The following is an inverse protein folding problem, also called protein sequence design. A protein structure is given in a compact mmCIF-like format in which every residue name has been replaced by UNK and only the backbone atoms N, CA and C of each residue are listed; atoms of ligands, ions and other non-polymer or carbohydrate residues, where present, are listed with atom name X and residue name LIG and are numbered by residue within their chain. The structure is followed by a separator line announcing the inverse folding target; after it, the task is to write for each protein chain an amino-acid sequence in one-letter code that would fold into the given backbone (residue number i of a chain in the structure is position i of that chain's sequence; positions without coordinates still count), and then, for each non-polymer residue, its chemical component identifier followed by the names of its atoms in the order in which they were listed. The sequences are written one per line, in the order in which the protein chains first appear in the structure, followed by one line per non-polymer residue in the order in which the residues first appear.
data_IF_463342670971
#
_entry.id   IF_463342670971
#
_cell.length_a   1.000
_cell.length_b   1.000
_cell.length_c   1.000
_cell.angle_alpha   90.00
_cell.angle_beta   90.00
_cell.angle_gamma   90.00
#
_symmetry.space_group_name_H-M   'P 1'
#
loop_
_entity.id
_entity.type
_entity.pdbx_description
1 polymer ?
#
# COMPACT_ATOMS: atom_id res chain seq x y z
N UNK A 1 31.05 -2.10 -18.44
CA UNK A 1 31.02 -1.78 -16.82
C UNK A 1 30.61 -1.41 -16.46
N UNK A 2 30.37 -0.98 -14.83
CA UNK A 2 29.02 -0.15 -14.28
C UNK A 2 29.85 0.81 -14.45
N UNK A 3 28.37 2.21 -14.24
CA UNK A 3 29.28 3.39 -14.31
C UNK A 3 29.22 4.24 -12.68
N UNK A 4 29.76 5.31 -12.51
CA UNK A 4 29.68 5.94 -11.40
C UNK A 4 28.88 6.06 -10.35
N UNK A 5 27.85 5.45 -10.88
CA UNK A 5 26.53 5.58 -9.96
C UNK A 5 26.12 3.52 -9.69
N UNK A 6 27.51 3.07 -10.09
CA UNK A 6 26.83 1.27 -10.05
C UNK A 6 26.00 1.02 -11.07
N UNK A 7 25.30 1.99 -12.00
CA UNK A 7 24.44 1.45 -12.86
C UNK A 7 25.30 0.46 -13.98
N UNK A 8 24.92 -1.39 -13.66
CA UNK A 8 25.30 -2.09 -14.53
C UNK A 8 24.34 -2.37 -15.82
N UNK A 9 25.08 -2.90 -17.16
CA UNK A 9 24.05 -3.21 -18.29
C UNK A 9 23.24 -4.04 -17.61
N UNK A 10 22.99 -5.05 -16.86
CA UNK A 10 21.70 -5.75 -16.81
C UNK A 10 20.82 -4.60 -15.55
N UNK A 11 21.18 -3.59 -15.05
CA UNK A 11 20.04 -2.62 -14.03
C UNK A 11 19.32 -2.17 -14.75
N UNK A 12 19.93 -1.40 -15.99
CA UNK A 12 19.42 -0.74 -17.44
C UNK A 12 18.60 -1.77 -18.06
N UNK A 13 18.83 -3.16 -18.79
CA UNK A 13 18.26 -4.33 -19.26
C UNK A 13 16.89 -4.15 -18.83
N UNK A 14 17.05 -4.35 -17.31
CA UNK A 14 15.86 -4.75 -16.50
C UNK A 14 14.93 -3.37 -16.29
N UNK A 15 15.76 -2.55 -15.71
CA UNK A 15 15.12 -1.29 -15.51
C UNK A 15 13.64 -0.94 -17.30
N UNK A 16 14.70 -1.20 -18.28
CA UNK A 16 13.66 -0.48 -19.86
C UNK A 16 12.80 -1.87 -20.28
N UNK A 17 13.14 -3.20 -19.73
CA UNK A 17 12.51 -4.13 -20.50
C UNK A 17 13.10 -4.74 -21.37
N UNK A 18 14.70 -5.19 -21.84
CA UNK A 18 15.28 -5.53 -22.42
C UNK A 18 15.33 -7.05 -22.68
N UNK A 19 14.08 -7.62 -22.29
CA UNK A 19 14.63 -9.40 -22.51
C UNK A 19 15.69 -10.13 -22.43
N UNK A 20 16.02 -9.72 -23.74
CA UNK A 20 17.01 -10.33 -24.93
C UNK A 20 18.74 -10.34 -24.37
N UNK A 21 18.46 -8.87 -23.95
CA UNK A 21 19.64 -8.32 -23.21
C UNK A 21 20.07 -8.65 -21.79
N UNK A 22 19.09 -8.79 -21.21
CA UNK A 22 18.80 -9.41 -19.90
C UNK A 22 19.50 -10.96 -19.51
N UNK A 23 18.80 -11.78 -20.71
CA UNK A 23 19.10 -13.12 -21.17
C UNK A 23 20.92 -13.22 -21.17
N UNK A 24 21.44 -12.60 -22.24
CA UNK A 24 22.74 -12.59 -22.77
C UNK A 24 23.58 -12.31 -21.53
N UNK A 25 23.26 -11.04 -20.67
CA UNK A 25 23.67 -10.61 -19.61
C UNK A 25 23.97 -11.92 -18.44
N UNK A 26 23.53 -12.51 -18.16
CA UNK A 26 22.92 -13.51 -17.15
C UNK A 26 23.72 -14.89 -17.66
N UNK A 27 23.74 -14.68 -19.25
CA UNK A 27 24.37 -16.27 -19.85
C UNK A 27 26.21 -15.94 -19.54
N UNK A 28 26.09 -14.56 -19.75
CA UNK A 28 27.75 -14.30 -19.46
C UNK A 28 28.07 -14.00 -18.00
N UNK A 29 27.79 -14.27 -17.48
CA UNK A 29 28.05 -14.70 -15.84
C UNK A 29 27.07 -13.17 -15.24
N UNK A 30 27.03 -12.56 -15.62
CA UNK A 30 26.71 -11.01 -14.76
C UNK A 30 26.02 -12.06 -13.14
N UNK A 31 26.33 -10.94 -12.50
CA UNK A 31 25.75 -11.20 -11.44
C UNK A 31 24.50 -10.60 -11.52
N UNK A 32 23.16 -11.27 -10.76
CA UNK A 32 22.48 -10.72 -10.80
C UNK A 32 21.85 -10.28 -9.37
N UNK A 33 22.48 -10.40 -8.25
CA UNK A 33 22.31 -9.45 -7.01
C UNK A 33 23.05 -7.85 -7.19
N UNK A 34 23.86 -7.55 -7.95
CA UNK A 34 24.77 -6.59 -8.54
C UNK A 34 23.76 -5.21 -7.99
N UNK A 35 24.10 -4.53 -7.27
CA UNK A 35 23.14 -2.98 -6.70
C UNK A 35 23.87 -2.22 -7.25
N UNK A 36 22.67 -1.34 -7.93
CA UNK A 36 23.84 0.16 -7.80
C UNK A 36 23.92 0.98 -6.81
N UNK A 37 24.14 2.14 -6.64
CA UNK A 37 24.68 3.11 -5.39
C UNK A 37 23.26 3.31 -4.39
N UNK A 38 21.98 2.95 -4.98
CA UNK A 38 20.60 3.19 -4.18
C UNK A 38 20.96 1.32 -3.36
N UNK A 39 21.40 0.72 -3.92
CA UNK A 39 20.93 -0.51 -3.27
C UNK A 39 19.60 -1.23 -4.18
N UNK A 40 19.57 -0.76 -5.35
CA UNK A 40 18.72 -1.41 -6.24
C UNK A 40 19.72 -2.79 -7.52
N UNK A 41 18.64 -3.53 -6.96
CA UNK A 41 18.99 -4.89 -7.67
C UNK A 41 18.23 -5.13 -9.13
N UNK A 42 18.52 -5.83 -9.98
CA UNK A 42 17.89 -5.83 -11.67
C UNK A 42 16.48 -6.41 -11.08
N UNK A 43 16.28 -7.30 -10.00
CA UNK A 43 14.90 -8.04 -9.92
C UNK A 43 13.90 -6.42 -8.99
N UNK A 44 14.80 -5.79 -8.46
CA UNK A 44 13.64 -4.62 -7.76
C UNK A 44 13.63 -3.70 -9.01
N UNK A 45 14.35 -3.60 -9.88
CA UNK A 45 13.60 -2.58 -10.83
C UNK A 45 12.95 -3.57 -11.85
N UNK A 46 13.34 -4.72 -12.41
CA UNK A 46 11.78 -5.19 -13.08
C UNK A 46 10.77 -5.09 -12.71
N UNK A 47 10.83 -5.33 -11.39
CA UNK A 47 9.81 -5.47 -10.53
C UNK A 47 9.06 -4.43 -10.42
N UNK A 48 9.45 -3.05 -10.40
CA UNK A 48 8.79 -1.85 -9.95
C UNK A 48 8.08 -1.55 -11.43
N UNK A 49 8.87 -2.02 -12.24
CA UNK A 49 8.86 -1.17 -14.28
C UNK A 49 7.59 -2.45 -14.55
N UNK A 50 7.29 -3.26 -13.82
CA UNK A 50 6.31 -4.57 -14.34
C UNK A 50 7.17 -5.44 -15.61
N UNK A 51 8.12 -5.56 -15.46
CA UNK A 51 8.38 -6.49 -16.48
C UNK A 51 8.46 -8.10 -16.11
N UNK A 52 7.75 -8.85 -15.88
CA UNK A 52 7.32 -10.12 -15.72
C UNK A 52 7.89 -11.03 -16.12
N UNK A 53 8.78 -11.28 -17.62
CA UNK A 53 9.03 -12.29 -17.75
C UNK A 53 10.89 -11.64 -17.45
N UNK A 54 11.14 -10.78 -17.13
CA UNK A 54 12.59 -10.44 -16.50
C UNK A 54 12.40 -10.86 -15.50
N UNK A 55 11.95 -10.71 -14.63
CA UNK A 55 11.49 -10.97 -12.70
C UNK A 55 11.76 -12.81 -12.85
N UNK A 56 10.93 -13.47 -13.64
CA UNK A 56 10.89 -14.86 -13.89
C UNK A 56 12.18 -15.49 -14.38
N UNK A 57 13.21 -14.62 -15.17
CA UNK A 57 13.95 -14.97 -15.78
C UNK A 57 15.41 -14.72 -14.47
N UNK A 58 15.02 -13.26 -13.58
CA UNK A 58 15.89 -13.34 -12.82
C UNK A 58 15.74 -14.46 -11.29
N UNK A 59 14.63 -14.69 -11.01
CA UNK A 59 14.36 -15.23 -10.18
C UNK A 59 15.21 -17.26 -10.15
N UNK A 60 14.87 -17.38 -11.79
CA UNK A 60 15.37 -18.77 -11.87
C UNK A 60 16.79 -18.54 -12.72
N UNK A 61 17.83 -17.55 -12.11
CA UNK A 61 18.79 -17.47 -11.91
C UNK A 61 19.93 -17.43 -10.83
N UNK A 62 19.02 -17.58 -10.08
CA UNK A 62 19.14 -17.36 -8.20
C UNK A 62 19.18 -16.03 -7.79
N UNK A 63 18.56 -14.89 -8.23
CA UNK A 63 18.70 -13.69 -7.55
C UNK A 63 17.94 -13.95 -6.22
N UNK A 64 18.24 -12.91 -5.42
CA UNK A 64 18.04 -13.05 -3.88
C UNK A 64 16.76 -12.27 -4.05
N UNK A 65 15.76 -13.01 -3.64
CA UNK A 65 14.33 -12.67 -3.74
C UNK A 65 13.88 -11.46 -2.56
N UNK A 66 14.05 -11.66 -1.36
CA UNK A 66 14.15 -10.88 -0.16
C UNK A 66 15.56 -9.98 -0.23
N UNK A 67 16.59 -9.18 -1.16
CA UNK A 67 17.35 -8.42 -1.30
C UNK A 67 16.64 -7.16 -0.87
N UNK A 68 16.73 -6.06 -0.10
CA UNK A 68 16.54 -4.71 -0.05
C UNK A 68 17.14 -3.72 -0.40
N UNK A 69 17.02 -2.67 -0.65
CA UNK A 69 17.66 -1.35 -1.35
C UNK A 69 17.54 -0.87 0.21
N UNK A 70 18.63 0.58 -0.23
CA UNK A 70 19.26 1.29 0.78
C UNK A 70 18.23 2.24 1.27
N UNK A 71 16.81 1.73 1.10
CA UNK A 71 15.90 2.56 1.45
C UNK A 71 14.92 1.21 2.27
N UNK A 72 15.38 0.03 2.11
CA UNK A 72 14.36 -1.02 2.79
C UNK A 72 13.80 -1.47 2.21
N UNK A 73 13.54 -1.33 0.66
CA UNK A 73 12.54 -1.50 -0.46
C UNK A 73 13.15 -2.92 -0.76
N UNK A 74 12.00 -4.39 -0.84
CA UNK A 74 12.46 -5.16 -1.75
C UNK A 74 11.63 -5.42 -2.63
N UNK A 75 11.79 -6.45 -4.21
CA UNK A 75 11.19 -6.78 -4.84
C UNK A 75 9.68 -6.47 -4.90
N UNK A 76 8.84 -7.55 -3.61
CA UNK A 76 7.82 -7.30 -3.29
C UNK A 76 7.49 -6.21 -2.75
N UNK A 77 7.56 -5.39 -2.28
CA UNK A 77 7.39 -3.95 -2.11
C UNK A 77 7.33 -3.06 -3.34
N UNK A 78 8.44 -3.01 -4.19
CA UNK A 78 8.19 -2.20 -5.08
C UNK A 78 6.79 -2.98 -6.25
N UNK A 79 6.56 -4.37 -6.31
CA UNK A 79 5.65 -4.71 -7.10
C UNK A 79 4.02 -4.93 -6.11
N UNK A 80 4.03 -4.75 -5.34
CA UNK A 80 3.27 -4.33 -4.61
C UNK A 80 2.30 -2.85 -4.78
N UNK A 81 3.20 -1.99 -4.84
CA UNK A 81 3.13 -0.53 -4.95
C UNK A 81 2.66 -0.50 -5.87
N UNK A 82 3.35 -1.02 -7.06
CA UNK A 82 2.83 -0.67 -8.42
C UNK A 82 1.44 -1.08 -9.09
N UNK A 83 1.21 -2.54 -8.09
CA UNK A 83 0.21 -3.23 -8.88
C UNK A 83 0.55 -4.79 -9.49
N UNK A 84 1.39 -5.02 -9.74
CA UNK A 84 1.81 -5.71 -10.33
C UNK A 84 1.73 -7.19 -10.02
N UNK A 85 0.60 -8.16 -10.29
CA UNK A 85 0.02 -9.34 -9.38
C UNK A 85 1.00 -10.42 -10.19
N UNK A 86 1.35 -10.22 -11.27
CA UNK A 86 2.16 -12.46 -11.59
C UNK A 86 3.25 -11.36 -11.22
N UNK A 87 4.00 -10.34 -10.82
CA UNK A 87 5.19 -10.31 -10.25
C UNK A 87 5.09 -10.47 -9.39
N UNK A 88 4.10 -10.37 -8.28
CA UNK A 88 4.15 -10.53 -6.70
C UNK A 88 4.19 -12.12 -6.49
N UNK A 89 3.10 -12.61 -7.61
CA UNK A 89 2.67 -14.14 -7.53
C UNK A 89 4.19 -14.89 -7.38
N UNK A 90 5.06 -14.47 -8.68
CA UNK A 90 6.11 -15.14 -9.12
C UNK A 90 7.59 -15.20 -7.30
N UNK A 91 7.35 -13.73 -6.76
CA UNK A 91 7.79 -13.31 -5.76
C UNK A 91 7.61 -14.36 -4.67
N UNK A 92 6.39 -14.48 -4.38
CA UNK A 92 5.64 -15.37 -2.98
C UNK A 92 6.48 -16.43 -3.44
N UNK A 93 6.19 -17.30 -4.82
CA UNK A 93 6.19 -18.66 -4.91
C UNK A 93 7.66 -18.85 -5.16
N UNK A 94 8.51 -18.25 -4.93
CA UNK A 94 10.20 -17.85 -4.85
C UNK A 94 10.27 -17.43 -3.22
N UNK A 95 8.89 -17.92 -2.00
CA UNK A 95 9.32 -17.77 -0.98
C UNK A 95 9.95 -16.71 -0.49
N UNK A 96 9.15 -15.09 -1.35
CA UNK A 96 9.67 -13.85 -1.04
C UNK A 96 8.93 -13.56 0.36
N UNK A 97 9.64 -12.99 1.52
CA UNK A 97 9.30 -12.66 3.27
C UNK A 97 7.92 -11.53 2.64
N UNK A 98 6.91 -11.77 3.52
CA UNK A 98 5.42 -11.07 3.75
C UNK A 98 5.84 -10.11 4.35
N UNK A 99 7.01 -10.19 5.28
CA UNK A 99 7.15 -9.32 6.72
C UNK A 99 8.71 -8.18 6.93
N UNK A 100 8.63 -8.14 5.65
CA UNK A 100 10.06 -7.27 5.14
C UNK A 100 9.05 -5.49 6.10
N UNK A 101 9.97 -4.70 6.96
CA UNK A 101 9.31 -3.43 7.30
C UNK A 101 10.68 -2.55 7.45
N UNK A 102 12.18 -2.71 6.73
CA UNK A 102 13.56 -2.29 7.22
C UNK A 102 13.12 -0.88 6.22
N UNK A 103 11.99 -0.48 5.59
CA UNK A 103 11.76 0.59 4.40
C UNK A 103 11.58 1.94 5.62
N UNK A 104 11.79 3.16 5.06
CA UNK A 104 11.72 4.34 5.76
C UNK A 104 10.10 4.48 6.61
N UNK A 105 8.97 3.94 6.14
CA UNK A 105 8.02 3.94 6.59
C UNK A 105 7.48 2.70 7.51
N UNK A 106 8.51 1.88 7.58
CA UNK A 106 8.04 0.77 8.03
C UNK A 106 6.88 -0.11 7.53
N UNK A 107 6.40 -0.14 6.62
CA UNK A 107 5.74 -0.39 5.59
C UNK A 107 5.80 -1.79 5.19
N UNK A 108 4.80 -2.61 5.55
CA UNK A 108 4.66 -4.09 4.67
C UNK A 108 4.22 -3.85 3.19
N UNK A 109 4.69 -4.63 2.38
CA UNK A 109 4.13 -4.87 0.99
C UNK A 109 2.20 -5.20 1.02
N UNK A 110 1.41 -5.50 2.08
CA UNK A 110 0.42 -5.24 2.07
C UNK A 110 -0.04 -4.24 2.74
N UNK A 111 0.44 -3.36 3.03
CA UNK A 111 0.25 -1.83 3.28
C UNK A 111 0.50 -0.63 1.52
N UNK A 112 1.20 -1.26 1.26
CA UNK A 112 1.91 -0.63 -0.39
C UNK A 112 0.53 -1.29 -1.02
N UNK A 113 0.25 -2.37 -1.20
CA UNK A 113 -0.77 -2.84 -1.83
C UNK A 113 -2.65 -2.24 -1.43
N UNK A 114 -2.56 -1.78 -0.07
CA UNK A 114 -3.68 -1.75 0.47
C UNK A 114 -4.32 0.19 0.41
N UNK A 115 -2.81 0.73 0.41
CA UNK A 115 -2.75 1.93 -0.79
C UNK A 115 -2.44 2.34 -1.90
N UNK A 116 -1.99 1.41 -2.81
CA UNK A 116 -3.25 1.56 -4.18
C UNK A 116 -4.09 0.92 -4.76
N UNK A 117 -5.17 0.45 -3.80
CA UNK A 117 -6.43 -0.23 -3.71
C UNK A 117 -6.07 -1.55 -4.75
N UNK A 118 -4.68 -2.21 -4.57
CA UNK A 118 -4.64 -3.59 -5.54
C UNK A 118 -5.48 -5.08 -5.09
N UNK A 119 -6.60 -5.49 -4.92
CA UNK A 119 -7.13 -6.09 -4.61
C UNK A 119 -6.68 -7.37 -4.88
N UNK A 120 -6.29 -8.22 -5.54
CA UNK A 120 -5.56 -9.28 -6.16
C UNK A 120 -4.53 -9.37 -4.94
N UNK A 121 -3.48 -8.44 -5.08
CA UNK A 121 -2.67 -8.18 -4.38
C UNK A 121 -2.60 -8.06 -3.20
N UNK A 122 -3.80 -7.64 -2.48
CA UNK A 122 -3.95 -7.81 -0.72
C UNK A 122 -4.12 -9.70 -0.47
N UNK A 123 -5.04 -9.70 -1.28
CA UNK A 123 -5.74 -11.38 -1.52
C UNK A 123 -4.85 -12.27 -1.58
N UNK A 124 -3.56 -12.42 -2.32
CA UNK A 124 -2.32 -13.09 -2.89
C UNK A 124 -1.45 -12.83 -1.34
N UNK A 125 -1.12 -11.77 -0.53
CA UNK A 125 -0.55 -11.41 0.34
C UNK A 125 -1.33 -11.96 1.83
N UNK A 126 -2.25 -11.70 1.99
CA UNK A 126 -3.21 -12.47 3.25
C UNK A 126 -2.82 -14.02 3.10
N UNK A 127 -3.65 -14.60 1.98
CA UNK A 127 -3.49 -16.09 1.55
C UNK A 127 -1.96 -16.35 1.97
N UNK A 128 -0.97 -15.74 1.86
CA UNK A 128 0.79 -16.13 2.49
C UNK A 128 0.60 -15.87 3.99
N UNK A 129 -0.10 -15.15 4.53
CA UNK A 129 0.04 -15.04 5.98
C UNK A 129 0.67 -13.64 6.07
N UNK A 130 0.36 -12.47 5.55
CA UNK A 130 1.11 -11.17 5.81
C UNK A 130 0.35 -10.74 7.09
N UNK A 131 0.60 -9.99 7.84
CA UNK A 131 0.19 -9.92 9.32
C UNK A 131 -1.03 -7.92 8.88
N UNK A 132 -2.41 -8.45 8.87
CA UNK A 132 -3.24 -7.73 8.64
C UNK A 132 -3.06 -6.43 9.39
N UNK A 133 -2.58 -5.89 10.76
CA UNK A 133 -2.76 -5.25 11.86
C UNK A 133 -1.40 -4.78 11.94
N UNK A 134 -0.02 -4.84 11.21
CA UNK A 134 1.13 -4.44 11.23
C UNK A 134 0.90 -3.16 11.48
N UNK A 135 1.42 -2.37 12.35
CA UNK A 135 1.28 -0.72 12.11
C UNK A 135 3.03 0.09 11.94
N UNK A 136 2.63 0.87 11.10
CA UNK A 136 3.70 1.41 10.14
C UNK A 136 3.89 2.77 10.94
N UNK A 137 4.58 3.52 9.69
CA UNK A 137 5.44 5.11 10.79
C UNK A 137 3.79 5.65 11.36
N UNK A 138 4.44 6.51 11.86
CA UNK A 138 3.18 7.58 12.56
C UNK A 138 2.11 8.14 11.63
N UNK A 139 2.49 7.91 10.75
CA UNK A 139 1.22 8.85 9.89
C UNK A 139 0.57 7.83 8.50
N UNK A 140 0.99 6.73 8.69
CA UNK A 140 0.42 5.42 7.63
C UNK A 140 -0.44 4.77 8.18
N UNK A 141 -0.21 3.69 9.51
CA UNK A 141 -0.92 3.02 10.21
C UNK A 141 -0.89 1.60 9.77
N UNK A 142 -2.24 0.77 9.77
CA UNK A 142 -2.43 -0.29 9.29
C UNK A 142 -2.64 0.23 7.96
N UNK A 143 -2.91 -1.17 7.23
CA UNK A 143 -2.96 -1.66 5.73
C UNK A 143 -5.12 -1.55 5.81
N UNK A 144 -5.48 -1.44 6.69
CA UNK A 144 -7.37 -0.91 6.39
C UNK A 144 -6.81 0.36 6.67
N UNK A 145 -6.53 1.38 7.35
CA UNK A 145 -6.08 2.87 7.34
C UNK A 145 -5.70 3.27 6.30
N UNK A 146 -4.50 2.48 5.76
CA UNK A 146 -4.11 3.15 3.40
C UNK A 146 -5.05 3.04 2.60
N UNK A 147 -5.62 1.66 2.69
CA UNK A 147 -6.95 1.73 2.10
C UNK A 147 -8.04 2.41 2.20
N UNK A 148 -8.27 3.27 3.35
CA UNK A 148 -9.40 3.99 3.41
C UNK A 148 -8.97 5.20 3.13
N UNK A 149 -7.66 5.70 3.27
CA UNK A 149 -7.01 6.96 3.14
C UNK A 149 -7.06 6.71 1.59
N UNK A 150 -6.94 6.05 1.02
CA UNK A 150 -6.83 6.09 -0.70
C UNK A 150 -8.86 6.09 -1.39
N UNK A 151 -9.32 6.27 -0.42
CA UNK A 151 -11.03 5.52 -0.87
C UNK A 151 -11.54 4.10 -1.14
N UNK A 152 -10.14 3.23 -1.17
CA UNK A 152 -10.08 1.77 -1.92
C UNK A 152 -11.23 1.07 -1.11
N UNK A 153 -12.95 1.37 -1.00
CA UNK A 153 -13.68 0.59 -0.38
C UNK A 153 -13.55 -0.99 -0.99
N UNK A 154 -13.38 -1.12 -1.84
CA UNK A 154 -13.24 -2.96 -2.21
C UNK A 154 -12.32 -3.45 -1.14
N UNK A 155 -11.02 -2.62 -0.88
CA UNK A 155 -10.04 -3.75 -0.66
C UNK A 155 -10.52 -3.44 1.18
N UNK A 156 -11.39 -2.95 1.52
CA UNK A 156 -11.36 -2.78 3.12
C UNK A 156 -12.07 -4.37 3.54
N UNK A 157 -12.84 -4.79 2.86
CA UNK A 157 -13.62 -6.08 3.11
C UNK A 157 -12.98 -7.19 3.04
N UNK A 158 -11.45 -7.63 2.31
CA UNK A 158 -10.74 -8.60 2.68
C UNK A 158 -10.26 -8.74 3.77
N UNK A 159 -9.26 -7.20 3.72
CA UNK A 159 -8.95 -7.05 5.01
C UNK A 159 -9.52 -6.75 6.19
N UNK A 160 -11.22 -6.69 6.28
CA UNK A 160 -12.17 -6.92 7.58
C UNK A 160 -11.95 -8.19 7.66
N UNK A 161 -12.09 -9.10 6.93
CA UNK A 161 -12.49 -10.81 6.66
C UNK A 161 -10.86 -11.37 7.27
N UNK A 162 -9.80 -10.77 6.97
CA UNK A 162 -8.72 -11.39 7.50
C UNK A 162 -8.10 -10.85 9.05
N UNK A 163 -8.85 -10.04 9.85
CA UNK A 163 -9.25 -9.57 11.41
C UNK A 163 -8.75 -8.19 11.23
N UNK A 164 -8.40 -7.79 10.38
CA UNK A 164 -7.99 -5.86 10.87
C UNK A 164 -9.12 -5.34 11.75
N UNK A 165 -8.57 -4.80 12.52
CA UNK A 165 -9.18 -3.80 13.47
C UNK A 165 -9.73 -2.67 13.02
N UNK A 166 -10.97 -2.43 13.24
CA UNK A 166 -11.82 -1.45 12.07
C UNK A 166 -11.48 -0.35 13.37
N UNK A 167 -11.41 -0.19 14.43
CA UNK A 167 -10.79 0.80 15.50
C UNK A 167 -9.50 1.19 15.65
N UNK A 168 -8.46 0.42 15.32
CA UNK A 168 -7.32 0.69 15.41
C UNK A 168 -6.96 1.87 15.02
N UNK A 169 -6.08 2.56 16.22
CA UNK A 169 -5.56 3.96 15.61
C UNK A 169 -3.99 3.89 15.84
N UNK A 170 -3.54 4.69 14.76
CA UNK A 170 -2.26 4.79 14.60
C UNK A 170 -1.84 5.71 15.77
N UNK A 171 -0.42 6.14 15.47
CA UNK A 171 0.31 7.00 16.91
C UNK A 171 0.29 8.37 16.67
N UNK A 172 -0.72 8.82 15.99
CA UNK A 172 -1.73 10.09 16.44
C UNK A 172 -2.94 9.80 16.88
N UNK A 173 -3.20 8.79 16.61
CA UNK A 173 -4.85 8.66 17.02
C UNK A 173 -5.70 8.37 15.85
N UNK A 174 -5.01 8.33 14.36
CA UNK A 174 -5.96 8.28 13.62
C UNK A 174 -6.63 6.93 13.32
N UNK A 175 -7.68 7.00 13.31
CA UNK A 175 -8.62 5.21 12.67
C UNK A 175 -8.86 5.78 11.19
N UNK A 176 -8.72 4.32 10.91
CA UNK A 176 -9.38 4.19 9.12
C UNK A 176 -10.65 4.82 9.04
N UNK A 177 -11.85 5.43 9.84
CA UNK A 177 -12.91 6.13 9.35
C UNK A 177 -12.70 7.64 9.52
N UNK A 178 -11.74 7.83 10.49
CA UNK A 178 -11.30 9.44 10.01
C UNK A 178 -10.08 9.56 8.87
N UNK A 179 -9.42 8.55 8.16
CA UNK A 179 -8.66 8.75 6.68
C UNK A 179 -9.64 8.97 5.96
N UNK A 180 -10.94 7.90 5.79
CA UNK A 180 -12.21 8.01 4.49
C UNK A 180 -12.80 9.37 4.76
N UNK A 181 -13.07 9.72 6.00
CA UNK A 181 -13.73 10.75 6.36
C UNK A 181 -13.09 12.34 5.50
N UNK A 182 -11.98 12.26 6.11
CA UNK A 182 -10.82 13.52 5.68
C UNK A 182 -10.39 13.57 4.17
N UNK A 183 -10.74 12.47 3.55
CA UNK A 183 -10.23 11.89 2.34
C UNK A 183 -11.72 12.07 1.21
N UNK A 184 -13.18 12.16 2.10
CA UNK A 184 -14.23 12.54 1.30
C UNK A 184 -14.26 11.03 0.59
N UNK A 185 -14.38 9.95 0.96
CA UNK A 185 -14.37 8.68 0.68
C UNK A 185 -16.18 7.82 1.28
N UNK A 186 -17.42 8.52 0.77
CA UNK A 186 -18.46 7.90 1.55
C UNK A 186 -18.41 6.50 1.16
N UNK A 187 -17.78 5.71 -0.05
CA UNK A 187 -18.24 4.53 -0.22
C UNK A 187 -17.33 3.77 0.83
N UNK A 188 -16.24 4.19 1.28
CA UNK A 188 -15.15 3.76 2.27
C UNK A 188 -15.50 4.27 3.85
N UNK A 189 -16.44 5.51 4.03
CA UNK A 189 -17.07 5.84 5.49
C UNK A 189 -17.99 4.57 5.88
N UNK A 190 -19.13 4.17 4.41
CA UNK A 190 -20.27 3.17 4.81
C UNK A 190 -19.42 1.75 5.39
N UNK A 191 -18.64 1.70 4.33
CA UNK A 191 -18.24 0.19 4.56
C UNK A 191 -17.62 0.09 6.28
N UNK A 192 -16.77 1.05 6.38
CA UNK A 192 -16.22 1.23 7.52
C UNK A 192 -17.17 1.05 8.90
N UNK A 193 -18.08 1.88 8.78
CA UNK A 193 -19.23 1.98 10.00
C UNK A 193 -20.19 0.64 9.92
N UNK A 194 -20.03 -0.02 8.89
CA UNK A 194 -20.94 -1.08 9.21
C UNK A 194 -20.39 -2.22 9.82
N UNK A 195 -18.90 -2.11 9.41
CA UNK A 195 -17.96 -3.24 9.94
C UNK A 195 -17.80 -2.38 11.12
N UNK A 196 -18.58 -1.61 12.17
CA UNK A 196 -18.48 -1.07 13.20
C UNK A 196 -17.56 -0.12 14.10
N UNK A 197 -16.89 0.65 12.90
CA UNK A 197 -15.76 2.14 12.97
C UNK A 197 -16.64 2.83 13.99
N UNK A 198 -16.18 3.20 14.53
CA UNK A 198 -16.70 4.52 15.76
C UNK A 198 -16.34 5.96 15.58
N UNK A 199 -17.36 6.55 15.17
CA UNK A 199 -17.30 7.69 14.66
C UNK A 199 -16.78 9.01 15.78
N UNK A 200 -16.83 8.48 17.21
CA UNK A 200 -16.72 8.69 17.98
C UNK A 200 -14.98 9.09 18.73
N UNK A 201 -14.36 7.93 18.55
CA UNK A 201 -13.20 8.38 18.48
C UNK A 201 -12.46 9.41 17.92
N UNK A 202 -11.68 9.79 19.07
CA UNK A 202 -10.73 11.05 18.12
C UNK A 202 -9.08 10.81 18.83
N UNK A 203 -8.65 11.87 17.48
CA UNK A 203 -6.99 12.01 16.98
C UNK A 203 -5.99 12.43 18.59
N UNK A 204 -5.06 12.56 18.64
CA UNK A 204 -4.42 13.88 19.62
C UNK A 204 -4.86 15.23 19.40
N UNK A 205 -5.52 15.61 18.21
CA UNK A 205 -5.52 16.95 18.43
C UNK A 205 -7.37 17.14 17.92
N UNK A 206 -8.20 16.03 19.32
CA UNK A 206 -9.79 16.12 19.19
C UNK A 206 -10.55 16.28 18.29
N UNK A 207 -10.00 15.66 17.30
CA UNK A 207 -10.83 15.45 15.83
C UNK A 207 -11.30 14.32 15.69
N UNK A 208 -12.64 14.36 15.25
CA UNK A 208 -13.13 12.70 15.14
C UNK A 208 -13.22 12.42 13.61
N UNK A 209 -14.17 11.63 12.99
CA UNK A 209 -14.22 11.66 11.56
C UNK A 209 -14.45 12.41 10.98
N UNK A 210 -16.02 13.23 11.94
CA UNK A 210 -17.42 14.49 11.66
C UNK A 210 -16.43 15.58 11.71
N UNK A 211 -15.34 16.25 12.69
CA UNK A 211 -14.67 17.00 12.69
C UNK A 211 -13.72 17.50 11.02
N UNK A 212 -13.08 16.18 10.49
CA UNK A 212 -12.66 16.53 9.28
C UNK A 212 -13.36 16.15 8.35
N UNK A 213 -14.26 15.46 8.13
CA UNK A 213 -15.23 16.00 7.08
C UNK A 213 -15.93 16.93 6.96
N UNK A 214 -16.08 18.15 8.09
CA UNK A 214 -16.43 19.33 8.24
C UNK A 214 -15.45 19.93 7.92
N UNK A 215 -14.02 19.89 8.11
CA UNK A 215 -12.86 20.83 7.54
C UNK A 215 -12.33 20.69 6.18
N UNK A 216 -12.98 19.67 5.46
CA UNK A 216 -12.71 19.07 4.13
C UNK A 216 -13.64 19.94 3.52
N UNK A 217 -15.26 19.75 3.89
CA UNK A 217 -16.30 20.44 3.30
C UNK A 217 -15.99 22.14 3.46
N UNK A 218 -15.62 23.34 4.10
CA UNK A 218 -15.45 24.26 4.70
C UNK A 218 -14.14 24.57 3.74
N UNK A 219 -12.94 23.82 3.32
CA UNK A 219 -12.38 23.98 2.63
C UNK A 219 -12.35 24.31 0.95
N UNK A 220 -13.23 22.93 0.97
CA UNK A 220 -13.98 23.23 -0.61
C UNK A 220 -14.93 24.09 -1.03
N UNK A 221 -16.09 24.84 0.12
CA UNK A 221 -16.52 25.81 -0.43
C UNK A 221 -16.66 26.68 -0.90
N UNK A 222 -15.14 27.23 -1.31
CA UNK A 222 -14.94 28.03 -2.28
C UNK A 222 -14.06 27.45 -3.48
N UNK A 223 -14.10 26.06 -3.70
CA UNK A 223 -14.07 25.91 -4.95
C UNK A 223 -15.60 25.42 -5.70
N UNK A 224 -15.93 25.88 -6.75
CA UNK A 224 -17.38 25.65 -7.10
C UNK A 224 -17.75 24.58 -7.72
N UNK A 225 -17.29 23.28 -7.39
CA UNK A 225 -17.33 21.49 -7.55
C UNK A 225 -18.37 21.30 -7.03
N UNK A 226 -19.81 21.25 -7.67
CA UNK A 226 -20.71 20.87 -7.00
C UNK A 226 -20.62 19.31 -6.83
N UNK A 227 -20.06 18.42 -7.10
CA UNK A 227 -19.86 16.96 -7.21
C UNK A 227 -19.41 16.57 -5.97
N UNK A 228 -18.10 17.49 -5.49
CA UNK A 228 -17.13 17.29 -4.30
C UNK A 228 -18.05 17.57 -3.17
N UNK A 229 -19.21 18.72 -3.32
CA UNK A 229 -19.76 19.36 -2.06
C UNK A 229 -21.13 18.22 -1.50
N UNK A 230 -21.70 17.41 -2.38
CA UNK A 230 -22.56 16.76 -2.83
C UNK A 230 -21.63 15.32 -1.46
N UNK A 231 -20.64 14.93 -1.90
CA UNK A 231 -20.33 13.51 -1.60
C UNK A 231 -19.73 13.86 0.20
N UNK A 232 -19.38 15.26 0.89
CA UNK A 232 -18.78 15.47 1.90
C UNK A 232 -20.11 15.72 2.14
N UNK A 233 -21.23 16.19 2.14
CA UNK A 233 -22.95 16.40 2.30
C UNK A 233 -23.16 14.97 3.05
N UNK A 234 -22.93 13.97 2.07
CA UNK A 234 -23.55 12.39 2.52
C UNK A 234 -22.26 11.98 3.55
N UNK A 235 -21.15 12.12 3.74
CA UNK A 235 -20.34 11.78 4.50
C UNK A 235 -20.97 12.48 6.27
N UNK A 236 -21.28 13.57 6.22
CA UNK A 236 -21.59 14.22 7.10
C UNK A 236 -22.74 13.94 7.88
N UNK A 237 -23.89 13.24 7.12
CA UNK A 237 -24.92 12.91 7.57
C UNK A 237 -25.04 11.67 8.09
N UNK A 238 -24.42 10.57 7.00
CA UNK A 238 -23.99 9.44 7.68
C UNK A 238 -23.00 9.05 9.14
N UNK A 239 -22.43 10.12 9.18
CA UNK A 239 -21.58 10.07 10.79
C UNK A 239 -22.70 10.34 11.47
N UNK A 240 -24.01 11.40 11.17
CA UNK A 240 -24.35 12.13 12.37
C UNK A 240 -25.73 11.22 12.55
N UNK A 241 -26.12 10.50 11.79
CA UNK A 241 -27.31 9.37 11.85
C UNK A 241 -26.69 8.54 12.92
N UNK A 242 -25.32 7.79 13.03
CA UNK A 242 -25.20 6.78 13.84
C UNK A 242 -24.66 7.25 15.04
N UNK A 243 -24.24 8.49 15.06
CA UNK A 243 -24.11 9.21 16.26
C UNK A 243 -25.46 9.41 16.98
N UNK A 244 -26.50 10.41 16.91
CA UNK A 244 -27.64 9.95 16.97
C UNK A 244 -28.41 8.77 17.89
N UNK A 245 -28.58 7.30 16.65
CA UNK A 245 -28.49 6.61 17.00
C UNK A 245 -27.43 5.50 18.07
N UNK A 246 -26.39 6.33 18.31
CA UNK A 246 -25.74 5.25 19.91
C UNK A 246 -26.45 5.85 20.94
N UNK A 247 -27.10 6.85 21.10
CA UNK A 247 -27.57 7.10 22.51
C UNK A 247 -28.87 6.81 23.10
N UNK A 248 -29.34 5.32 22.28
CA UNK A 248 -30.63 4.68 22.80
C UNK A 248 -29.50 3.63 23.21
N UNK A 249 -29.07 2.99 24.17
CA UNK A 249 -28.97 1.79 24.85
C UNK A 249 -28.19 1.83 26.49
#
# INVERSE_FOLDING_TARGET
AATQRGETPLLAAAMNGHQNCVKKLLDHFASPDAPNVDGHTALILASKFGHTDIVNQLLSSGADVDHQSRFGLSALHEASSAGHLKIVEALLKMNASVKLVENVENETALIQAARGGHLAIIEALLARGAEVNHLAGPNTGTALMAAAAGGHAAALGPLLAAGARVNAQNRQGTTALMLAAKGSHPEAVGALMEAGGDPAIQDVYRRSALSLALDFKNSNSCANDEDESSFSSEIILQLLLTMDNGSVI
#
